data_IF_297236407406
#
_entry.id   IF_297236407406
#
_cell.length_a   1.000
_cell.length_b   1.000
_cell.length_c   1.000
_cell.angle_alpha   90.00
_cell.angle_beta   90.00
_cell.angle_gamma   90.00
#
_symmetry.space_group_name_H-M   'P 1'
#
loop_
_entity.id
_entity.type
_entity.pdbx_description
1 polymer ?
#
# COMPACT_ATOMS: atom_id res chain seq x y z
N UNK A 1 20.53 -40.54 33.60
CA UNK A 1 19.57 -41.44 34.38
C UNK A 1 19.47 -40.42 35.38
N UNK A 2 17.82 -40.56 35.23
CA UNK A 2 16.40 -39.98 36.33
C UNK A 2 15.19 -40.62 36.06
N UNK A 3 14.59 -41.54 36.64
CA UNK A 3 13.60 -42.10 37.07
C UNK A 3 12.39 -41.39 36.31
N UNK A 4 11.47 -41.32 35.50
CA UNK A 4 9.87 -41.03 35.81
C UNK A 4 9.27 -42.46 35.65
N UNK A 5 7.95 -43.09 36.14
CA UNK A 5 7.46 -43.83 36.36
C UNK A 5 5.98 -43.94 35.39
N UNK A 6 5.71 -44.86 34.24
CA UNK A 6 4.07 -45.41 33.57
C UNK A 6 3.31 -45.55 34.93
N UNK A 7 2.39 -45.19 34.88
CA UNK A 7 1.29 -46.23 35.31
C UNK A 7 0.24 -46.64 34.27
N UNK A 8 -0.61 -47.51 34.09
CA UNK A 8 -1.21 -48.99 33.84
C UNK A 8 -2.40 -47.98 33.11
N UNK A 9 -3.11 -49.03 32.21
CA UNK A 9 -4.35 -48.93 31.66
C UNK A 9 -5.95 -48.38 32.16
N UNK A 10 -6.50 -47.70 32.29
CA UNK A 10 -8.38 -47.66 32.44
C UNK A 10 -8.65 -47.73 31.03
N UNK A 11 -9.81 -49.37 30.82
CA UNK A 11 -10.37 -49.43 30.04
C UNK A 11 -12.01 -49.20 31.20
N UNK A 12 -12.77 -48.22 30.07
CA UNK A 12 -13.88 -48.44 29.99
C UNK A 12 -14.84 -47.42 28.98
N UNK A 13 -15.37 -48.58 28.09
CA UNK A 13 -16.18 -48.43 27.17
C UNK A 13 -17.61 -48.07 27.67
N UNK A 14 -17.79 -46.81 27.32
CA UNK A 14 -19.50 -46.62 27.23
C UNK A 14 -19.38 -45.14 27.32
N UNK A 15 -19.70 -44.43 26.16
CA UNK A 15 -21.06 -43.28 26.02
C UNK A 15 -20.93 -43.16 24.42
N UNK A 16 -22.10 -42.92 24.18
CA UNK A 16 -22.38 -43.16 22.44
C UNK A 16 -22.08 -41.18 22.31
N UNK A 17 -21.32 -40.99 21.93
CA UNK A 17 -21.24 -39.66 20.64
C UNK A 17 -22.43 -39.38 19.88
N UNK A 18 -23.32 -38.75 20.06
CA UNK A 18 -24.04 -37.70 19.27
C UNK A 18 -23.40 -36.52 18.87
N UNK A 19 -22.58 -36.91 17.74
CA UNK A 19 -22.23 -35.47 17.10
C UNK A 19 -23.74 -34.91 16.32
N UNK A 20 -23.86 -33.83 17.85
CA UNK A 20 -24.85 -32.68 17.58
C UNK A 20 -23.95 -31.78 16.58
N UNK A 21 -24.57 -32.05 15.23
CA UNK A 21 -24.15 -30.84 14.07
C UNK A 21 -24.30 -29.60 15.02
N UNK A 22 -23.48 -28.44 15.60
CA UNK A 22 -23.52 -27.00 16.34
C UNK A 22 -23.44 -26.48 14.72
N UNK A 23 -24.51 -25.89 14.64
CA UNK A 23 -25.29 -25.16 13.58
C UNK A 23 -23.85 -24.02 13.67
N UNK A 24 -22.81 -24.12 12.61
CA UNK A 24 -22.40 -22.56 11.89
C UNK A 24 -22.99 -21.73 11.78
N UNK A 25 -23.17 -20.98 12.89
CA UNK A 25 -23.91 -19.60 13.40
C UNK A 25 -22.99 -18.74 11.77
N UNK A 26 -23.92 -18.66 10.91
CA UNK A 26 -23.22 -17.54 10.10
C UNK A 26 -23.23 -16.48 11.04
N UNK A 27 -22.21 -16.03 10.11
CA UNK A 27 -21.75 -14.68 10.97
C UNK A 27 -22.94 -13.40 9.96
N UNK A 28 -23.49 -13.24 10.48
CA UNK A 28 -24.14 -11.80 9.93
C UNK A 28 -23.32 -10.73 9.80
N UNK A 29 -22.58 -10.99 9.06
CA UNK A 29 -21.80 -9.80 8.53
C UNK A 29 -22.72 -9.13 7.71
N UNK A 30 -23.46 -8.23 8.36
CA UNK A 30 -24.36 -7.20 8.14
C UNK A 30 -23.32 -6.22 7.31
N UNK A 31 -22.90 -6.26 5.65
CA UNK A 31 -22.36 -5.25 5.15
C UNK A 31 -22.67 -4.50 5.67
N UNK A 32 -21.55 -3.28 6.36
CA UNK A 32 -21.71 -2.23 7.14
C UNK A 32 -21.99 -1.09 5.71
N UNK A 33 -22.07 -1.67 4.57
CA UNK A 33 -21.51 -0.59 3.53
C UNK A 33 -22.95 -0.93 2.65
N UNK A 34 -23.75 -2.25 3.07
CA UNK A 34 -24.75 -2.18 1.94
C UNK A 34 -25.94 -1.17 2.62
N UNK A 35 -26.49 -0.70 3.68
CA UNK A 35 -26.90 0.50 3.79
C UNK A 35 -27.01 1.87 3.60
N UNK A 36 -25.80 2.19 3.12
CA UNK A 36 -24.76 3.32 2.66
C UNK A 36 -25.01 3.69 1.26
N UNK A 37 -25.10 2.60 0.21
CA UNK A 37 -24.96 2.38 -0.70
C UNK A 37 -26.31 2.19 -1.51
N UNK A 38 -27.47 2.25 -0.59
CA UNK A 38 -28.64 2.10 -0.74
C UNK A 38 -29.45 3.12 -0.62
N UNK A 39 -29.09 4.13 0.00
CA UNK A 39 -29.16 5.56 0.54
C UNK A 39 -29.32 6.69 -0.46
N UNK A 40 -28.55 6.76 -1.56
CA UNK A 40 -28.05 7.92 -2.16
C UNK A 40 -28.13 8.04 -3.86
N UNK A 41 -28.37 9.17 -4.50
CA UNK A 41 -27.86 9.72 -5.68
C UNK A 41 -26.63 9.69 -5.45
N UNK A 42 -25.43 9.11 -5.07
CA UNK A 42 -24.18 9.36 -4.78
C UNK A 42 -23.73 8.26 -4.61
N UNK A 43 -24.14 7.04 -5.17
CA UNK A 43 -23.73 5.55 -5.13
C UNK A 43 -22.61 5.60 -5.85
N UNK A 44 -21.74 6.23 -6.80
CA UNK A 44 -20.98 5.76 -8.14
C UNK A 44 -19.49 6.68 -6.98
N UNK A 45 -20.07 7.86 -6.31
CA UNK A 45 -18.97 8.75 -5.61
C UNK A 45 -18.30 7.54 -4.34
N UNK A 46 -18.96 7.05 -3.66
CA UNK A 46 -19.06 6.02 -2.87
C UNK A 46 -18.70 4.79 -3.16
N UNK A 47 -18.99 4.46 -4.26
CA UNK A 47 -18.72 3.02 -4.66
C UNK A 47 -17.22 3.45 -4.86
N UNK A 48 -16.62 4.30 -5.67
CA UNK A 48 -15.14 4.62 -6.10
C UNK A 48 -14.56 5.06 -4.66
N UNK A 49 -14.61 5.80 -4.08
CA UNK A 49 -13.82 6.14 -2.61
C UNK A 49 -13.90 4.73 -1.72
N UNK A 50 -14.75 3.94 -1.84
CA UNK A 50 -14.62 2.49 -1.34
C UNK A 50 -13.66 1.64 -2.02
N UNK A 51 -13.87 2.10 -3.25
CA UNK A 51 -13.17 1.11 -4.87
C UNK A 51 -11.39 1.24 -4.05
N UNK A 52 -10.76 2.90 -3.87
CA UNK A 52 -9.99 3.27 -4.12
C UNK A 52 -9.30 2.74 -2.48
N UNK A 53 -10.01 2.56 -1.28
CA UNK A 53 -9.51 1.94 -0.01
C UNK A 53 -9.81 0.59 -0.16
N UNK A 54 -10.48 0.06 -0.75
CA UNK A 54 -10.07 -1.62 -0.36
C UNK A 54 -9.34 -1.71 -1.72
N UNK A 55 -9.32 -1.50 -2.65
CA UNK A 55 -8.18 -1.43 -3.54
C UNK A 55 -6.63 -1.15 -3.03
N UNK A 56 -6.02 -0.43 -2.25
CA UNK A 56 -5.27 0.13 -1.69
C UNK A 56 -4.90 -1.64 -0.88
N UNK A 57 -5.77 -1.89 0.07
CA UNK A 57 -5.78 -2.66 0.96
C UNK A 57 -5.36 -4.32 0.33
N UNK A 58 -6.13 -4.76 -0.28
CA UNK A 58 -6.86 -5.52 -1.17
C UNK A 58 -5.53 -5.90 -1.94
N UNK A 59 -5.04 -4.92 -2.67
CA UNK A 59 -3.59 -5.28 -3.49
C UNK A 59 -2.59 -5.48 -3.03
N UNK A 60 -2.39 -4.82 -1.90
CA UNK A 60 -1.11 -5.42 -0.81
C UNK A 60 -1.03 -5.96 -0.29
N UNK A 61 -2.19 -6.79 0.32
CA UNK A 61 -2.30 -8.42 0.43
C UNK A 61 -2.35 -9.17 -0.77
N UNK A 62 -2.88 -9.09 -1.40
CA UNK A 62 -2.56 -9.99 -2.49
C UNK A 62 -1.22 -10.08 -3.20
N UNK A 63 -0.71 -8.71 -3.75
CA UNK A 63 0.61 -8.65 -3.82
C UNK A 63 1.44 -9.13 -2.81
N UNK A 64 1.36 -9.67 -1.94
CA UNK A 64 2.49 -10.40 -0.74
C UNK A 64 2.52 -11.94 -1.33
N UNK A 65 1.65 -12.36 -2.28
CA UNK A 65 1.60 -13.76 -2.67
C UNK A 65 2.77 -13.76 -3.86
N UNK A 66 3.20 -12.72 -4.39
CA UNK A 66 4.36 -13.02 -5.43
C UNK A 66 5.77 -12.53 -4.80
N UNK A 67 5.59 -11.19 -3.74
CA UNK A 67 6.74 -10.23 -3.38
C UNK A 67 7.90 -11.05 -3.29
N UNK A 68 8.99 -10.56 -3.88
CA UNK A 68 10.85 -10.90 -4.47
C UNK A 68 10.91 -11.97 -5.10
N UNK A 69 9.30 -12.51 -5.99
CA UNK A 69 9.48 -13.95 -6.86
C UNK A 69 9.79 -13.40 -8.40
N UNK A 70 10.16 -14.16 -9.08
CA UNK A 70 10.56 -13.98 -10.33
C UNK A 70 9.18 -14.46 -11.42
N UNK A 71 9.11 -13.88 -12.35
CA UNK A 71 7.99 -14.89 -13.44
C UNK A 71 8.41 -16.24 -13.49
N UNK A 72 9.62 -17.17 -13.50
CA UNK A 72 9.12 -18.59 -13.67
C UNK A 72 9.48 -19.16 -12.39
N UNK A 73 9.40 -18.62 -11.36
CA UNK A 73 8.94 -19.03 -10.53
C UNK A 73 7.55 -19.03 -9.89
N UNK A 74 6.83 -17.43 -10.08
CA UNK A 74 5.73 -17.67 -10.33
C UNK A 74 4.93 -18.59 -11.00
N UNK A 75 5.75 -18.78 -12.50
CA UNK A 75 4.93 -19.79 -13.23
C UNK A 75 4.91 -21.11 -13.21
N UNK A 76 5.81 -21.33 -12.12
CA UNK A 76 5.79 -22.79 -11.50
C UNK A 76 5.01 -22.55 -10.24
N UNK A 77 4.94 -21.79 -9.49
CA UNK A 77 4.20 -22.15 -8.63
C UNK A 77 2.33 -21.87 -9.19
N UNK A 78 2.37 -21.39 -10.03
CA UNK A 78 1.15 -21.59 -10.52
C UNK A 78 1.11 -21.61 -12.11
N UNK A 79 1.12 -22.96 -12.29
CA UNK A 79 1.11 -23.03 -13.86
C UNK A 79 0.07 -22.71 -14.87
N UNK A 80 -1.50 -22.98 -13.72
CA UNK A 80 -2.29 -22.34 -15.19
C UNK A 80 -2.51 -20.52 -15.00
N UNK A 81 -1.71 -20.03 -16.00
CA UNK A 81 -1.92 -18.66 -16.18
C UNK A 81 -3.39 -18.07 -16.40
N UNK A 82 -4.30 -18.67 -16.59
CA UNK A 82 -5.26 -18.41 -16.83
C UNK A 82 -6.43 -17.94 -15.22
N UNK A 83 -5.69 -18.75 -14.56
CA UNK A 83 -6.22 -18.63 -13.02
C UNK A 83 -5.65 -17.38 -12.22
N UNK A 84 -6.10 -16.20 -11.85
CA UNK A 84 -6.14 -16.01 -10.78
C UNK A 84 -5.80 -16.92 -9.30
N UNK A 85 -4.75 -16.23 -8.89
CA UNK A 85 -3.78 -17.09 -7.66
C UNK A 85 -4.90 -16.82 -6.55
N UNK A 86 -5.02 -17.73 -6.05
CA UNK A 86 -6.04 -18.19 -5.04
C UNK A 86 -5.65 -17.40 -3.99
N UNK A 87 -6.89 -16.29 -3.36
CA UNK A 87 -6.82 -15.15 -2.18
C UNK A 87 -7.82 -15.83 -0.77
N UNK A 88 -7.36 -15.72 0.49
CA UNK A 88 -5.96 -15.60 0.77
C UNK A 88 -5.52 -17.14 0.75
N UNK A 89 -5.63 -17.92 0.22
CA UNK A 89 -4.86 -19.29 0.25
C UNK A 89 -3.40 -19.64 -0.75
N UNK A 90 -2.73 -18.43 -1.04
CA UNK A 90 -1.94 -18.66 -2.03
C UNK A 90 -0.76 -19.42 -1.59
N UNK A 91 0.39 -19.73 -2.16
CA UNK A 91 1.28 -20.76 -1.95
C UNK A 91 1.91 -20.28 -1.30
N UNK A 92 2.62 -20.01 0.03
CA UNK A 92 3.87 -19.12 0.81
C UNK A 92 5.12 -18.85 0.46
N UNK A 93 5.33 -18.05 0.36
CA UNK A 93 6.88 -18.17 -0.01
C UNK A 93 7.91 -17.25 1.37
N UNK A 94 9.29 -17.78 1.45
CA UNK A 94 9.84 -17.48 2.49
C UNK A 94 9.53 -15.23 3.00
N UNK A 95 9.05 -15.06 1.57
CA UNK A 95 9.04 -13.29 2.78
C UNK A 95 7.28 -13.47 3.04
N UNK A 96 6.38 -14.09 2.46
CA UNK A 96 5.15 -13.81 2.57
C UNK A 96 4.59 -14.56 4.00
N UNK A 97 5.61 -15.97 4.00
CA UNK A 97 5.25 -16.47 5.42
C UNK A 97 5.55 -15.73 6.57
N UNK A 98 5.81 -14.47 6.78
CA UNK A 98 5.98 -13.41 8.17
C UNK A 98 4.29 -13.29 8.20
N UNK A 99 3.87 -13.13 7.63
CA UNK A 99 2.16 -12.21 7.99
C UNK A 99 1.08 -13.25 8.21
N UNK A 100 0.15 -13.29 8.61
CA UNK A 100 -1.12 -14.38 8.26
C UNK A 100 -1.60 -13.90 7.06
N UNK A 101 -2.02 -14.74 6.36
CA UNK A 101 -2.71 -15.28 5.20
C UNK A 101 -3.89 -13.86 5.35
N UNK A 102 -4.08 -13.23 3.90
CA UNK A 102 -5.01 -12.28 3.44
C UNK A 102 -4.88 -10.94 4.51
N UNK A 103 -3.42 -11.01 5.23
CA UNK A 103 -3.25 -9.83 5.52
C UNK A 103 -2.52 -8.74 4.68
N UNK A 104 -2.36 -7.46 4.99
CA UNK A 104 -1.82 -6.61 4.65
C UNK A 104 -0.40 -6.22 5.35
N UNK A 105 0.29 -5.32 4.74
CA UNK A 105 1.72 -4.93 4.45
C UNK A 105 1.82 -3.31 5.17
N UNK A 106 2.76 -2.89 5.02
CA UNK A 106 3.82 -1.22 4.98
C UNK A 106 3.15 -0.89 4.32
N UNK A 107 2.62 -0.93 3.07
CA UNK A 107 2.25 -0.05 2.10
C UNK A 107 0.31 0.07 2.54
N UNK A 108 -0.43 -0.48 3.26
CA UNK A 108 -1.94 0.28 3.61
C UNK A 108 -1.68 0.25 5.32
N UNK A 109 -0.01 -0.10 6.18
CA UNK A 109 -0.38 0.62 7.15
C UNK A 109 0.47 2.07 7.49
N UNK A 110 1.18 2.19 6.50
CA UNK A 110 0.94 3.52 5.91
C UNK A 110 0.77 4.96 5.75
N UNK A 111 -0.24 3.83 4.77
CA UNK A 111 -1.43 4.96 3.93
C UNK A 111 -2.38 4.97 5.18
N UNK A 112 -2.56 4.00 6.19
CA UNK A 112 -3.39 4.20 7.22
C UNK A 112 -2.96 5.69 8.35
N UNK A 113 -2.06 5.41 8.37
CA UNK A 113 -1.14 6.69 9.35
C UNK A 113 -1.32 8.00 8.88
N UNK A 114 -1.30 8.41 7.42
CA UNK A 114 -1.42 9.18 6.28
C UNK A 114 -2.83 9.41 6.42
N UNK A 115 -4.09 8.95 6.12
CA UNK A 115 -5.63 9.00 6.33
C UNK A 115 -5.75 9.70 7.58
N UNK A 116 -5.38 8.95 8.76
CA UNK A 116 -5.42 9.61 10.64
C UNK A 116 -4.68 10.73 10.19
N UNK A 117 -3.49 11.08 10.01
CA UNK A 117 -2.97 12.58 9.87
C UNK A 117 -3.58 13.56 9.49
N UNK A 118 -3.86 13.39 8.05
CA UNK A 118 -5.12 14.27 7.48
C UNK A 118 -6.60 14.55 8.12
N UNK A 119 -7.09 13.12 8.88
CA UNK A 119 -8.45 13.81 9.76
C UNK A 119 -7.90 14.53 11.12
N UNK A 120 -6.81 14.74 11.15
CA UNK A 120 -7.34 15.78 12.37
C UNK A 120 -6.45 17.00 11.70
N UNK A 121 -7.50 17.76 12.43
CA UNK A 121 -7.44 19.43 11.84
C UNK A 121 -5.91 20.17 11.54
N UNK A 122 -5.29 19.94 12.32
CA UNK A 122 -4.05 20.09 12.12
C UNK A 122 -2.79 19.45 11.63
N UNK A 123 -3.32 18.33 10.70
CA UNK A 123 -2.52 16.78 10.33
C UNK A 123 -1.45 17.57 9.17
N UNK A 124 -0.27 17.59 10.03
CA UNK A 124 0.91 17.53 9.56
C UNK A 124 2.00 16.70 8.73
N UNK A 125 3.14 16.82 8.36
CA UNK A 125 4.16 15.87 7.78
C UNK A 125 4.58 15.87 9.44
N UNK A 126 4.82 16.44 9.79
CA UNK A 126 5.87 16.30 11.41
C UNK A 126 4.94 15.53 12.03
N UNK A 127 3.89 15.60 12.25
CA UNK A 127 2.45 14.70 12.61
C UNK A 127 2.80 13.05 11.92
N UNK A 128 2.56 13.27 10.95
CA UNK A 128 2.83 11.95 10.07
C UNK A 128 4.06 10.81 10.49
N UNK A 129 5.36 11.98 10.85
CA UNK A 129 6.42 11.37 11.09
C UNK A 129 6.75 11.06 12.19
N UNK A 130 5.90 11.34 13.54
CA UNK A 130 5.61 10.90 14.44
C UNK A 130 4.98 9.29 14.52
N UNK A 131 3.81 9.88 13.88
CA UNK A 131 3.16 8.41 13.69
C UNK A 131 3.74 7.48 12.79
N UNK A 132 4.45 7.86 11.76
CA UNK A 132 5.24 6.38 11.16
C UNK A 132 6.52 6.26 12.06
N UNK A 133 6.65 6.67 12.88
CA UNK A 133 8.12 6.30 13.85
C UNK A 133 7.73 5.19 15.13
N UNK A 134 5.93 6.20 15.67
CA UNK A 134 5.83 5.44 16.38
C UNK A 134 5.06 3.94 15.84
N UNK A 135 4.88 3.51 14.71
CA UNK A 135 3.84 2.62 14.20
C UNK A 135 5.84 1.38 13.75
N UNK A 136 6.25 1.89 13.33
CA UNK A 136 7.82 1.43 13.27
C UNK A 136 7.84 0.60 14.55
N UNK A 137 7.95 1.20 16.01
CA UNK A 137 8.22 0.16 17.05
C UNK A 137 6.97 -0.56 18.29
N UNK A 138 5.97 0.00 17.58
CA UNK A 138 4.52 0.23 18.89
C UNK A 138 3.43 -0.34 17.64
N UNK A 139 3.45 -0.62 15.80
CA UNK A 139 2.74 -1.17 15.01
C UNK A 139 1.23 -1.12 15.72
N UNK A 140 0.15 -1.51 14.60
CA UNK A 140 -0.67 -1.73 15.47
C UNK A 140 -1.35 -2.32 16.42
N UNK A 141 -0.78 -2.33 17.60
CA UNK A 141 -1.19 -3.14 18.73
C UNK A 141 -2.44 -3.74 19.28
N UNK A 142 -3.12 -2.77 18.61
CA UNK A 142 -4.79 -3.24 18.91
C UNK A 142 -5.33 -4.32 17.75
N UNK A 143 -4.67 -4.30 16.30
CA UNK A 143 -5.18 -5.71 15.73
C UNK A 143 -3.79 -6.63 16.17
N UNK A 144 -3.23 -6.81 17.19
CA UNK A 144 -2.26 -7.96 17.83
C UNK A 144 -0.58 -7.98 17.02
N UNK A 145 -0.38 -6.70 16.55
CA UNK A 145 0.75 -6.73 15.71
C UNK A 145 1.91 -6.17 16.76
N UNK A 146 2.90 -6.74 16.91
CA UNK A 146 4.13 -6.46 17.54
C UNK A 146 5.47 -5.02 17.12
N UNK A 147 5.28 -5.51 15.85
CA UNK A 147 6.32 -4.57 15.38
C UNK A 147 6.09 -4.20 13.55
N UNK A 148 6.43 -2.63 13.45
CA UNK A 148 5.93 -2.61 11.85
C UNK A 148 7.20 -3.65 11.03
N UNK A 149 6.54 -4.57 10.19
CA UNK A 149 6.56 -5.76 9.00
C UNK A 149 6.62 -4.95 7.95
N UNK A 150 7.52 -5.09 7.01
CA UNK A 150 7.76 -4.95 5.15
C UNK A 150 8.84 -3.47 5.09
N UNK A 151 9.00 -3.27 6.34
CA UNK A 151 9.39 -2.04 6.36
C UNK A 151 10.88 -1.24 5.06
N UNK A 152 10.99 -1.06 4.24
CA UNK A 152 12.05 -0.73 2.87
C UNK A 152 13.01 -0.10 4.09
N UNK A 153 13.99 -0.21 3.35
CA UNK A 153 15.97 0.57 3.82
C UNK A 153 15.66 1.72 3.56
N UNK A 154 15.10 2.36 2.35
CA UNK A 154 15.12 3.93 2.48
C UNK A 154 14.12 4.52 3.73
N UNK A 155 13.07 4.19 4.03
CA UNK A 155 12.10 4.53 4.81
C UNK A 155 13.00 4.08 6.22
N UNK A 156 13.71 2.97 6.55
CA UNK A 156 14.56 3.08 7.76
C UNK A 156 15.66 3.79 8.15
N UNK A 157 16.31 4.43 6.95
CA UNK A 157 17.06 4.71 7.17
C UNK A 157 17.35 6.60 7.33
N UNK A 158 16.07 6.64 6.63
CA UNK A 158 15.82 8.58 6.87
C UNK A 158 14.95 8.65 8.33
N UNK A 159 13.69 7.46 8.72
CA UNK A 159 13.44 7.72 10.06
C UNK A 159 14.73 7.32 10.93
N UNK A 160 15.26 6.75 10.87
CA UNK A 160 16.55 6.51 11.91
C UNK A 160 17.42 7.93 12.16
N UNK A 161 17.04 8.93 11.03
CA UNK A 161 17.81 10.76 11.41
C UNK A 161 17.35 10.86 12.53
N UNK A 162 18.35 12.03 13.26
CA UNK A 162 18.12 12.48 14.70
C UNK A 162 16.99 13.44 14.33
N UNK A 163 17.02 14.19 13.27
CA UNK A 163 16.31 15.62 12.69
C UNK A 163 14.48 14.81 12.31
N UNK A 164 14.48 13.61 11.86
CA UNK A 164 13.58 13.01 11.41
C UNK A 164 11.96 13.51 12.35
N UNK A 165 11.91 13.82 13.52
CA UNK A 165 10.67 13.96 14.76
C UNK A 165 10.82 15.54 14.21
N UNK A 166 11.57 16.35 13.59
CA UNK A 166 11.57 17.53 13.90
C UNK A 166 11.14 18.62 12.15
N UNK A 167 12.37 17.76 11.48
CA UNK A 167 12.24 18.16 9.98
C UNK A 167 12.06 16.61 9.18
N UNK A 168 11.57 16.13 8.87
CA UNK A 168 11.43 14.57 8.14
C UNK A 168 11.91 15.26 6.99
N UNK A 169 11.48 16.30 6.18
CA UNK A 169 11.81 16.64 5.23
C UNK A 169 13.48 16.70 4.60
N UNK A 170 13.86 17.54 5.63
CA UNK A 170 15.39 17.70 5.64
C UNK A 170 15.76 16.04 5.96
N UNK A 171 15.57 15.81 6.57
CA UNK A 171 16.08 14.21 7.33
C UNK A 171 15.94 12.95 5.82
N UNK A 172 14.67 13.02 5.24
CA UNK A 172 14.89 12.35 3.98
C UNK A 172 15.64 12.79 2.72
N UNK A 173 15.82 14.59 2.36
CA UNK A 173 17.00 15.16 1.81
C UNK A 173 18.23 14.71 1.98
N UNK A 174 18.90 14.52 2.98
CA UNK A 174 20.42 14.26 3.56
C UNK A 174 20.35 13.00 3.28
N UNK A 175 19.76 12.10 3.72
CA UNK A 175 19.64 10.60 2.78
C UNK A 175 19.65 10.20 1.88
N UNK A 176 18.78 11.51 1.09
CA UNK A 176 18.67 10.80 -0.77
C UNK A 176 20.01 11.56 -1.09
N UNK A 177 20.41 12.77 -0.32
CA UNK A 177 22.05 13.49 -1.12
C UNK A 177 23.67 12.12 -0.69
N UNK A 178 23.41 11.51 0.15
CA UNK A 178 24.17 10.59 0.87
C UNK A 178 24.11 9.60 0.00
N UNK A 179 22.91 8.98 -0.85
CA UNK A 179 23.11 8.23 -1.76
C UNK A 179 23.64 8.90 -3.19
N UNK A 180 24.23 9.75 -3.43
CA UNK A 180 24.30 10.70 -4.48
C UNK A 180 23.34 10.93 -5.61
N UNK A 181 22.16 10.96 -4.76
CA UNK A 181 20.48 10.96 -5.30
C UNK A 181 20.18 10.18 -6.50
N UNK A 182 20.85 8.63 -5.94
CA UNK A 182 19.68 7.82 -6.96
C UNK A 182 18.72 6.89 -6.18
N UNK A 183 18.56 6.91 -4.74
CA UNK A 183 17.56 6.70 -4.26
C UNK A 183 16.22 7.15 -4.61
N UNK A 184 15.35 6.14 -5.56
CA UNK A 184 14.33 6.39 -5.82
C UNK A 184 13.30 5.04 -5.56
N UNK A 185 12.95 4.27 -4.69
CA UNK A 185 12.32 3.53 -4.53
C UNK A 185 11.07 4.08 -4.28
N UNK A 186 9.92 2.92 -4.00
CA UNK A 186 8.58 2.90 -4.27
C UNK A 186 7.96 3.99 -2.89
N UNK A 187 8.67 3.14 -2.17
CA UNK A 187 7.81 3.08 -0.76
C UNK A 187 7.05 4.58 -0.31
N UNK A 188 7.15 5.87 -1.29
CA UNK A 188 6.28 7.06 -0.93
C UNK A 188 5.04 6.57 -1.79
N UNK A 189 4.91 6.00 -2.99
CA UNK A 189 3.82 6.25 -3.94
C UNK A 189 2.64 4.88 -3.26
N UNK A 190 3.16 3.70 -3.12
CA UNK A 190 2.49 2.80 -2.35
C UNK A 190 1.58 3.20 -1.14
N UNK A 191 1.58 4.60 -0.59
CA UNK A 191 0.17 4.93 0.25
C UNK A 191 0.49 6.68 -0.01
N UNK A 192 0.17 6.72 -1.39
CA UNK A 192 0.04 8.23 -1.50
C UNK A 192 -1.62 8.58 -2.09
N UNK A 193 -2.37 7.74 -2.04
CA UNK A 193 -3.39 7.45 -2.70
C UNK A 193 -4.23 8.08 -1.89
N UNK A 194 -4.08 8.11 -0.47
CA UNK A 194 -4.34 8.79 0.54
C UNK A 194 -5.13 10.01 0.79
N UNK A 195 -3.66 11.04 -0.05
CA UNK A 195 -4.25 12.41 -0.50
C UNK A 195 -5.13 12.28 -1.22
N UNK A 196 -5.56 12.27 -2.17
CA UNK A 196 -6.82 11.86 -2.97
C UNK A 196 -8.25 11.59 -2.39
N UNK A 197 -8.14 10.11 -1.26
CA UNK A 197 -9.15 10.23 -0.82
C UNK A 197 -9.78 10.89 0.16
N UNK A 198 -8.69 11.93 0.79
CA UNK A 198 -9.34 12.96 1.78
C UNK A 198 -9.53 14.18 1.32
N UNK A 199 -8.78 14.55 0.07
CA UNK A 199 -8.95 15.96 -0.56
C UNK A 199 -9.80 15.63 -1.71
N UNK A 200 -10.40 15.11 -2.41
CA UNK A 200 -10.29 14.86 -3.69
C UNK A 200 -11.45 15.96 -4.39
N UNK A 201 -12.06 16.59 -3.18
CA UNK A 201 -12.73 18.00 -3.54
C UNK A 201 -11.80 19.71 -3.81
N UNK A 202 -10.66 19.20 -3.38
CA UNK A 202 -9.83 20.20 -3.33
C UNK A 202 -8.13 19.77 -4.15
N UNK A 203 -8.28 19.55 -5.29
CA UNK A 203 -6.87 19.98 -6.32
C UNK A 203 -5.76 20.20 -5.54
N UNK A 204 -5.31 21.17 -5.61
CA UNK A 204 -4.17 22.21 -4.86
C UNK A 204 -4.10 21.07 -3.36
N UNK A 205 -4.64 21.29 -2.63
CA UNK A 205 -4.92 20.56 -1.27
C UNK A 205 -4.20 18.95 -1.83
N UNK A 206 -5.06 18.75 -2.51
CA UNK A 206 -4.04 16.75 -3.23
C UNK A 206 -2.90 16.57 -3.77
N UNK A 207 -2.16 18.29 -4.53
CA UNK A 207 -0.98 18.41 -5.14
C UNK A 207 0.14 18.54 -3.88
N UNK A 208 -0.75 19.33 -2.92
CA UNK A 208 0.10 20.07 -1.79
C UNK A 208 0.88 19.01 -0.37
N UNK A 209 -0.42 18.21 -0.11
CA UNK A 209 -0.67 17.17 0.26
C UNK A 209 0.51 15.57 -0.23
N UNK A 210 0.10 15.22 -1.26
CA UNK A 210 0.84 14.48 -2.17
C UNK A 210 2.46 14.56 -2.20
N UNK A 211 2.67 16.23 -1.96
CA UNK A 211 4.55 16.42 -2.36
C UNK A 211 4.79 16.42 -0.95
N UNK A 212 3.98 17.16 -0.04
CA UNK A 212 4.26 16.82 1.13
C UNK A 212 4.76 15.32 1.76
N UNK A 213 3.69 14.58 1.79
CA UNK A 213 3.52 12.91 2.36
C UNK A 213 5.24 12.38 1.28
N UNK A 214 5.10 12.45 0.30
CA UNK A 214 6.56 11.96 -0.39
C UNK A 214 7.54 12.31 0.05
N UNK A 215 7.94 13.42 0.50
CA UNK A 215 9.43 14.71 0.57
C UNK A 215 9.62 13.94 2.56
N UNK A 216 8.46 13.41 3.23
CA UNK A 216 8.88 12.99 4.55
C UNK A 216 9.48 11.89 4.85
N UNK A 217 9.71 10.55 3.54
CA UNK A 217 10.57 9.80 3.29
C UNK A 217 11.47 9.68 1.82
N UNK A 218 10.82 10.60 0.80
CA UNK A 218 11.17 9.82 -0.43
C UNK A 218 11.69 11.65 -1.05
N UNK A 219 12.38 12.35 -0.70
CA UNK A 219 13.13 13.57 -1.39
C UNK A 219 13.17 13.43 -2.27
N UNK A 220 13.59 12.61 -3.47
CA UNK A 220 13.78 12.20 -4.99
C UNK A 220 13.07 12.92 -5.67
N UNK A 221 13.13 13.73 -6.33
CA UNK A 221 11.95 14.43 -7.59
C UNK A 221 11.36 13.19 -8.54
N UNK A 222 11.68 12.10 -8.71
CA UNK A 222 10.88 10.91 -9.36
C UNK A 222 10.17 10.18 -8.27
N UNK A 223 10.19 10.34 -7.32
CA UNK A 223 9.13 9.86 -6.44
C UNK A 223 8.33 10.78 -6.07
N UNK A 224 8.34 12.15 -6.17
CA UNK A 224 7.42 13.37 -5.85
C UNK A 224 6.64 13.35 -7.04
N UNK A 225 7.24 13.01 -8.51
CA UNK A 225 6.47 12.86 -9.67
C UNK A 225 5.65 11.62 -10.14
N UNK A 226 5.80 10.63 -9.38
CA UNK A 226 5.12 9.18 -9.35
C UNK A 226 4.15 9.41 -7.75
N UNK A 227 4.49 10.07 -6.74
CA UNK A 227 3.20 10.44 -6.04
C UNK A 227 2.21 11.25 -6.10
N UNK A 228 2.98 12.31 -7.14
CA UNK A 228 2.04 13.35 -7.41
C UNK A 228 0.73 12.79 -8.58
N UNK A 229 1.23 12.42 -10.01
CA UNK A 229 0.96 11.65 -10.82
C UNK A 229 -0.27 10.65 -10.33
N UNK A 230 -0.26 9.70 -9.30
CA UNK A 230 -0.54 9.04 -8.71
C UNK A 230 -2.24 9.55 -8.24
N UNK A 231 -1.65 10.07 -7.40
CA UNK A 231 -2.82 11.28 -6.85
C UNK A 231 -3.51 12.19 -7.74
N UNK A 232 -2.99 12.58 -8.74
CA UNK A 232 -4.09 13.06 -9.54
C UNK A 232 -4.50 12.49 -10.49
N UNK A 233 -4.11 11.35 -10.95
CA UNK A 233 -4.84 10.23 -11.19
C UNK A 233 -6.23 9.82 -10.86
N UNK A 234 -6.04 9.55 -9.36
CA UNK A 234 -6.72 8.94 -8.21
C UNK A 234 -8.19 10.24 -8.04
N UNK A 235 -7.67 11.13 -8.05
CA UNK A 235 -7.99 12.45 -7.82
C UNK A 235 -9.17 12.40 -9.17
N UNK A 236 -9.18 12.63 -10.37
CA UNK A 236 -9.78 12.47 -11.72
C UNK A 236 -10.50 11.36 -11.72
N UNK A 237 -10.17 10.05 -11.20
CA UNK A 237 -11.06 9.13 -11.23
C UNK A 237 -12.22 9.02 -9.83
N UNK A 238 -11.54 9.37 -8.93
CA UNK A 238 -12.84 10.12 -7.97
C UNK A 238 -13.97 10.99 -8.38
N UNK A 239 -13.44 11.74 -9.45
CA UNK A 239 -14.42 13.10 -9.60
C UNK A 239 -15.01 12.69 -11.61
N UNK A 240 -14.38 11.69 -11.77
CA UNK A 240 -14.91 11.33 -13.39
C UNK A 240 -16.48 10.77 -13.13
N UNK A 241 -16.61 11.23 -14.71
CA UNK A 241 -18.28 10.46 -15.25
C UNK A 241 -17.59 8.77 -15.78
N UNK A 242 -18.61 8.51 -15.68
CA UNK A 242 -18.44 7.18 -16.35
C UNK A 242 -18.42 6.76 -17.48
N UNK A 243 -18.48 8.44 -18.78
CA UNK A 243 -18.30 8.40 -20.01
C UNK A 243 -16.65 9.33 -20.12
N UNK A 244 -16.24 9.35 -18.88
CA UNK A 244 -14.92 10.10 -19.24
C UNK A 244 -13.90 9.06 -20.03
N UNK A 245 -13.12 9.97 -20.84
CA UNK A 245 -11.86 9.01 -21.78
C UNK A 245 -10.92 8.98 -21.05
N UNK A 246 -10.08 7.83 -20.60
CA UNK A 246 -8.80 7.39 -19.38
C UNK A 246 -7.94 8.21 -20.38
N UNK A 247 -8.00 8.15 -21.94
CA UNK A 247 -6.54 8.47 -22.30
C UNK A 247 -6.55 10.23 -22.18
N UNK A 248 -7.18 10.98 -22.00
CA UNK A 248 -7.37 12.51 -21.81
C UNK A 248 -6.83 12.44 -19.90
N UNK A 249 -7.00 11.78 -19.41
CA UNK A 249 -6.87 11.72 -18.21
C UNK A 249 -5.25 11.47 -17.67
N UNK A 250 -4.98 10.61 -18.60
CA UNK A 250 -3.16 10.47 -18.55
C UNK A 250 -2.37 11.47 -19.39
N UNK A 251 -3.04 12.11 -20.48
CA UNK A 251 -2.31 12.86 -20.96
C UNK A 251 -2.60 13.79 -19.87
N UNK A 252 -3.62 14.50 -19.10
CA UNK A 252 -3.65 15.91 -18.16
C UNK A 252 -2.89 15.06 -17.28
N UNK A 253 -2.74 14.48 -16.05
CA UNK A 253 -1.81 14.10 -15.38
C UNK A 253 -0.35 14.28 -15.70
N UNK A 254 0.10 13.58 -16.89
CA UNK A 254 1.45 13.83 -17.38
C UNK A 254 2.01 15.30 -17.45
N UNK A 255 1.23 15.85 -18.19
CA UNK A 255 1.28 17.45 -18.19
C UNK A 255 0.99 18.14 -17.18
N UNK A 256 0.04 17.89 -16.50
CA UNK A 256 0.32 18.68 -14.81
C UNK A 256 1.26 18.52 -13.90
N UNK A 257 1.96 17.43 -13.80
CA UNK A 257 2.95 16.45 -13.11
C UNK A 257 4.00 17.39 -13.45
N UNK A 258 4.51 16.85 -15.43
CA UNK A 258 5.70 17.75 -15.60
C UNK A 258 5.71 19.77 -15.12
N UNK A 259 4.34 19.98 -15.53
CA UNK A 259 4.41 21.64 -15.07
C UNK A 259 4.98 21.84 -13.74
N UNK A 260 4.26 21.26 -12.53
CA UNK A 260 4.44 21.77 -11.09
C UNK A 260 5.55 21.11 -10.94
N UNK A 261 6.60 20.29 -11.61
CA UNK A 261 8.06 19.82 -10.58
C UNK A 261 8.81 20.31 -12.07
N UNK A 262 8.42 20.84 -13.09
CA UNK A 262 9.19 21.73 -13.59
C UNK A 262 10.72 21.86 -13.37
N UNK A 263 11.31 22.43 -12.89
CA UNK A 263 12.24 23.15 -11.65
C UNK A 263 12.84 21.96 -11.17
N UNK A 264 12.37 21.04 -10.61
CA UNK A 264 13.17 19.82 -10.10
C UNK A 264 13.57 18.61 -11.05
N UNK A 265 12.65 18.79 -11.83
CA UNK A 265 12.99 17.40 -12.90
C UNK A 265 13.89 17.45 -14.29
N UNK A 266 14.92 16.99 -14.06
CA UNK A 266 15.95 16.90 -15.54
C UNK A 266 15.46 16.94 -16.37
N UNK A 267 15.60 16.77 -17.63
CA UNK A 267 15.20 16.53 -18.85
C UNK A 267 14.88 14.63 -19.01
N UNK A 268 16.31 14.12 -18.64
CA UNK A 268 16.44 12.92 -18.22
C UNK A 268 14.90 12.10 -17.65
N UNK A 269 14.39 13.07 -16.06
CA UNK A 269 13.16 12.43 -15.27
C UNK A 269 12.03 13.01 -16.28
N UNK A 270 12.16 14.00 -17.02
CA UNK A 270 10.82 13.72 -17.89
C UNK A 270 10.48 12.99 -18.97
N UNK A 271 11.70 12.70 -19.53
CA UNK A 271 11.91 11.92 -20.97
C UNK A 271 11.14 10.13 -20.09
N UNK A 272 12.42 10.14 -18.81
CA UNK A 272 11.56 8.88 -18.04
C UNK A 272 10.19 8.73 -17.55
N UNK A 273 9.70 9.54 -17.13
CA UNK A 273 8.48 9.65 -16.73
C UNK A 273 7.24 9.55 -17.57
N UNK A 274 7.71 10.20 -18.97
CA UNK A 274 6.45 10.43 -20.01
C UNK A 274 7.13 9.01 -20.81
N UNK A 275 8.08 8.27 -20.78
CA UNK A 275 7.85 7.03 -21.00
C UNK A 275 6.96 6.02 -20.07
N UNK A 276 7.21 5.86 -19.05
CA UNK A 276 6.93 4.82 -17.90
C UNK A 276 5.06 5.48 -17.83
N UNK A 277 4.57 6.49 -17.95
CA UNK A 277 3.57 6.51 -18.03
C UNK A 277 2.29 6.92 -19.52
N UNK A 278 3.08 6.59 -20.77
CA UNK A 278 2.19 6.54 -21.73
C UNK A 278 1.80 5.52 -22.17
N UNK A 279 0.19 5.95 -22.53
CA UNK A 279 -0.84 4.97 -22.64
C UNK A 279 -0.49 3.54 -23.55
N UNK A 280 0.25 3.88 -24.85
CA UNK A 280 0.88 2.71 -25.32
C UNK A 280 1.79 1.63 -24.72
N UNK A 281 1.90 1.60 -23.39
CA UNK A 281 2.86 0.76 -22.84
C UNK A 281 1.81 -0.26 -22.17
N UNK A 282 2.70 -1.63 -22.31
CA UNK A 282 2.39 -2.55 -22.13
C UNK A 282 3.20 -3.02 -20.93
N UNK A 283 2.45 -3.71 -19.77
CA UNK A 283 3.19 -4.34 -18.51
C UNK A 283 4.70 -5.28 -19.13
N UNK A 284 4.98 -5.97 -20.02
CA UNK A 284 5.72 -6.44 -20.23
C UNK A 284 7.15 -5.71 -21.00
N UNK A 285 6.63 -4.43 -21.91
CA UNK A 285 7.69 -3.90 -21.61
C UNK A 285 8.27 -2.57 -20.41
N UNK A 286 7.83 -2.87 -19.26
CA UNK A 286 8.13 -2.31 -18.14
C UNK A 286 9.14 -3.20 -17.29
N UNK A 287 8.86 -4.50 -17.59
CA UNK A 287 10.37 -5.29 -17.20
C UNK A 287 10.58 -5.23 -15.73
N UNK A 288 9.23 -5.83 -14.95
CA UNK A 288 8.97 -5.21 -13.61
C UNK A 288 9.80 -6.25 -12.47
N UNK A 289 10.33 -7.43 -13.59
CA UNK A 289 10.54 -8.91 -12.55
C UNK A 289 12.09 -8.55 -13.12
N UNK A 290 12.60 -8.03 -13.34
CA UNK A 290 14.39 -7.86 -13.72
C UNK A 290 14.96 -7.81 -12.15
N UNK A 291 16.42 -8.64 -12.34
CA UNK A 291 16.84 -8.66 -10.92
C UNK A 291 17.43 -7.55 -10.56
N UNK A 292 17.24 -7.05 -9.98
CA UNK A 292 17.16 -4.84 -9.18
C UNK A 292 16.08 -4.23 -9.43
N UNK A 293 15.05 -4.60 -10.36
CA UNK A 293 13.93 -3.77 -10.01
C UNK A 293 12.95 -3.88 -8.72
N UNK A 294 13.05 -3.81 -7.48
CA UNK A 294 12.06 -3.32 -6.57
C UNK A 294 10.85 -2.23 -7.09
N UNK A 295 9.61 -3.46 -7.09
CA UNK A 295 8.37 -2.43 -7.54
C UNK A 295 7.91 -2.30 -5.99
#
# INVERSE_FOLDING_TARGET
MKYHREPTPMDVNNYPMSYNTHDSTESDDKDLLDPILKKLHKGDLIDRLLGCAYGQALSDAYGLSTEFEDRITVATMYPDNTQIIPFQDYILTAHSSRWTRGDWTDDTDQWILILETLTYPNGDDIMFAKKLRHWIYQCFSELGDCRGMGLGANVSQVTSSYNFLSDPHEASRTTWERSYRQAAPNGAVIRCSASALVHFRDIEKVKSTAISMCKVTHFDPRCVASCLAVCLASTYLLQASTEDDIEILIDRVQKETIYILDDQLTSEHKEEFLWYTHKDRTLEELNLDEPRSIG
#
